data_IF_297551370701
#
_entry.id   IF_297551370701
#
_cell.length_a   1.000
_cell.length_b   1.000
_cell.length_c   1.000
_cell.angle_alpha   90.00
_cell.angle_beta   90.00
_cell.angle_gamma   90.00
#
_symmetry.space_group_name_H-M   'P 1'
#
loop_
_entity.id
_entity.type
_entity.pdbx_description
1 polymer ?
#
# COMPACT_ATOMS: atom_id res chain seq x y z
N UNK A 1 -16.34 14.02 -15.55
CA UNK A 1 -17.48 13.31 -15.84
C UNK A 1 -18.63 13.79 -14.61
N UNK A 2 -19.54 14.11 -14.67
CA UNK A 2 -20.71 14.44 -13.99
C UNK A 2 -21.03 13.66 -13.12
N UNK A 3 -21.55 13.37 -11.99
CA UNK A 3 -22.75 13.46 -11.77
C UNK A 3 -23.02 13.97 -9.83
N UNK A 4 -24.37 14.18 -10.21
CA UNK A 4 -25.76 14.75 -9.31
C UNK A 4 -25.55 14.74 -7.37
N UNK A 5 -26.29 15.58 -6.80
CA UNK A 5 -26.32 16.35 -5.80
C UNK A 5 -27.29 14.93 -4.56
N UNK A 6 -26.84 14.92 -3.36
CA UNK A 6 -27.35 14.02 -2.41
C UNK A 6 -28.61 13.98 -1.19
N UNK A 7 -29.24 13.63 -1.24
CA UNK A 7 -29.87 13.00 -0.26
C UNK A 7 -29.56 12.65 1.27
N UNK A 8 -30.40 13.34 2.34
CA UNK A 8 -29.80 13.29 3.71
C UNK A 8 -29.74 11.70 3.97
N UNK A 9 -28.52 11.02 4.33
CA UNK A 9 -28.31 9.93 4.89
C UNK A 9 -27.27 8.87 4.22
N UNK A 10 -26.01 9.91 3.53
CA UNK A 10 -25.31 9.94 2.72
C UNK A 10 -23.81 9.29 3.15
N UNK A 11 -23.23 8.42 2.85
CA UNK A 11 -21.98 7.87 4.07
C UNK A 11 -20.54 8.94 2.97
N UNK A 12 -19.63 9.56 3.69
CA UNK A 12 -18.67 10.57 3.77
C UNK A 12 -18.05 10.71 2.04
N UNK A 13 -17.28 11.86 2.05
CA UNK A 13 -16.97 12.12 0.33
C UNK A 13 -15.65 11.44 0.31
N UNK A 14 -15.44 10.88 1.43
CA UNK A 14 -13.92 9.83 1.41
C UNK A 14 -14.06 8.50 1.57
N UNK A 15 -13.43 8.10 -0.06
CA UNK A 15 -13.49 6.74 -0.37
C UNK A 15 -11.96 6.04 0.50
N UNK A 16 -11.28 6.17 0.71
CA UNK A 16 -9.79 5.66 1.17
C UNK A 16 -9.19 6.88 2.27
N UNK A 17 -9.16 6.40 3.39
CA UNK A 17 -7.95 7.16 4.54
C UNK A 17 -6.54 6.25 4.55
N UNK A 18 -5.50 7.07 4.07
CA UNK A 18 -4.20 6.21 4.14
C UNK A 18 -2.93 6.81 5.20
N UNK A 19 -2.74 6.30 5.94
CA UNK A 19 -1.26 6.05 6.94
C UNK A 19 -0.30 5.91 6.35
N UNK A 20 0.86 6.72 7.04
CA UNK A 20 2.17 6.14 6.51
C UNK A 20 2.92 5.56 7.31
N UNK A 21 3.76 4.05 7.92
CA UNK A 21 4.41 4.09 8.70
C UNK A 21 6.01 4.02 7.87
N UNK A 22 6.94 4.07 9.37
CA UNK A 22 8.41 3.66 8.97
C UNK A 22 8.73 2.57 8.96
N UNK A 23 8.49 0.85 9.11
CA UNK A 23 8.95 -0.17 9.50
C UNK A 23 8.18 -1.22 9.37
N UNK A 24 7.91 -2.15 9.14
CA UNK A 24 7.29 -3.36 9.20
C UNK A 24 7.00 -3.92 10.55
N UNK A 25 7.72 -3.72 11.38
CA UNK A 25 7.35 -4.14 12.96
C UNK A 25 6.25 -2.58 13.27
N UNK A 26 6.13 -1.35 12.72
CA UNK A 26 5.27 -0.83 12.99
C UNK A 26 3.57 -1.22 12.52
N UNK A 27 3.94 -1.75 11.06
CA UNK A 27 3.22 -2.37 10.28
C UNK A 27 2.33 -3.22 11.01
N UNK A 28 3.37 -4.86 11.90
CA UNK A 28 3.33 -5.79 12.47
C UNK A 28 2.11 -5.48 13.45
N UNK A 29 2.82 -4.67 14.12
CA UNK A 29 1.77 -4.13 15.65
C UNK A 29 0.46 -3.52 15.15
N UNK A 30 0.64 -2.46 14.41
CA UNK A 30 -1.26 -2.25 14.17
C UNK A 30 -1.71 -3.41 13.07
N UNK A 31 -1.43 -4.40 12.57
CA UNK A 31 -2.09 -5.42 12.73
C UNK A 31 -2.71 -6.19 13.71
N UNK A 32 -1.78 -6.27 14.59
CA UNK A 32 -1.76 -7.20 15.77
C UNK A 32 -2.95 -6.49 16.24
N UNK A 33 -3.05 -5.14 16.62
CA UNK A 33 -3.98 -4.62 17.72
C UNK A 33 -5.19 -4.56 16.97
N UNK A 34 -5.52 -4.62 16.01
CA UNK A 34 -6.25 -4.95 15.11
C UNK A 34 -7.35 -6.63 15.50
N UNK A 35 -6.26 -7.55 15.34
CA UNK A 35 -6.55 -8.76 15.50
C UNK A 35 -6.91 -8.75 17.08
N UNK A 36 -5.96 -7.97 17.74
CA UNK A 36 -6.53 -8.14 19.25
C UNK A 36 -8.14 -7.79 19.81
N UNK A 37 -8.16 -6.70 18.94
CA UNK A 37 -9.46 -5.73 19.05
C UNK A 37 -10.85 -6.41 17.68
N UNK A 38 -10.62 -7.99 17.43
CA UNK A 38 -11.90 -8.49 16.78
C UNK A 38 -11.89 -7.83 15.22
N UNK A 39 -11.39 -6.72 14.93
CA UNK A 39 -11.33 -5.75 13.36
C UNK A 39 -10.62 -7.10 12.73
N UNK A 40 -11.09 -7.42 11.40
CA UNK A 40 -11.10 -7.72 10.14
C UNK A 40 -9.73 -6.52 9.33
N UNK A 41 -8.34 -7.01 9.08
CA UNK A 41 -7.80 -6.96 8.72
C UNK A 41 -6.73 -7.44 7.65
N UNK A 42 -6.73 -6.60 6.50
CA UNK A 42 -6.10 -7.71 5.23
C UNK A 42 -4.90 -7.19 4.95
N UNK A 43 -3.81 -7.82 5.01
CA UNK A 43 -2.29 -7.66 4.49
C UNK A 43 -2.07 -7.61 3.15
N UNK A 44 -1.88 -6.45 2.24
CA UNK A 44 -1.61 -6.77 0.92
C UNK A 44 -0.01 -6.06 0.53
N UNK A 45 0.39 -6.66 -0.51
CA UNK A 45 1.49 -6.30 -0.59
C UNK A 45 1.36 -5.69 -1.95
N UNK A 46 1.47 -4.31 -2.61
CA UNK A 46 1.65 -3.76 -3.44
C UNK A 46 2.85 -3.61 -4.96
N UNK A 47 3.84 -4.96 -4.46
CA UNK A 47 5.30 -4.30 -4.73
C UNK A 47 6.22 -4.04 -4.21
N UNK A 48 5.36 -2.17 -4.44
CA UNK A 48 6.15 -0.80 -4.02
C UNK A 48 5.90 -0.78 -2.72
N UNK A 49 4.89 -1.21 -2.40
CA UNK A 49 4.11 -1.30 -0.77
C UNK A 49 3.81 -1.97 -0.07
N UNK A 50 4.18 -1.96 1.65
CA UNK A 50 3.30 -3.06 1.94
C UNK A 50 2.13 -2.86 2.50
N UNK A 51 0.77 -2.81 2.75
CA UNK A 51 -0.43 -2.12 3.23
C UNK A 51 -0.73 -3.38 4.35
N UNK A 52 -1.50 -3.24 5.50
CA UNK A 52 -2.87 -3.28 5.99
C UNK A 52 -4.04 -2.51 5.57
N UNK A 53 -5.23 -3.30 5.27
CA UNK A 53 -6.61 -2.30 5.02
C UNK A 53 -7.64 -3.19 6.01
N UNK A 54 -8.14 -2.40 6.99
CA UNK A 54 -9.77 -2.60 7.58
C UNK A 54 -10.41 -1.17 7.13
N UNK A 55 -11.84 -1.70 8.02
CA UNK A 55 -13.20 -0.73 7.97
C UNK A 55 -12.84 0.06 9.30
N UNK A 56 -13.33 1.19 9.28
CA UNK A 56 -13.62 2.00 10.25
C UNK A 56 -14.87 1.95 10.91
N UNK A 57 -15.35 2.44 12.28
CA UNK A 57 -16.87 2.12 12.20
C UNK A 57 -18.21 2.55 11.43
N UNK A 58 -17.72 3.88 10.88
CA UNK A 58 -18.25 4.23 9.64
C UNK A 58 -18.57 3.90 8.62
N UNK A 59 -17.41 2.79 8.14
CA UNK A 59 -17.44 2.30 6.77
C UNK A 59 -16.37 2.62 6.19
N UNK A 60 -16.12 3.54 6.18
CA UNK A 60 -14.34 4.12 5.64
C UNK A 60 -13.52 3.13 5.08
N UNK A 61 -12.67 3.02 4.03
CA UNK A 61 -11.74 2.22 4.07
C UNK A 61 -10.38 2.77 4.78
N UNK A 62 -9.52 1.93 5.11
CA UNK A 62 -8.44 2.83 6.06
C UNK A 62 -7.59 1.90 5.72
N UNK A 63 -6.17 2.34 4.94
CA UNK A 63 -5.46 2.13 4.73
C UNK A 63 -3.64 2.27 5.57
N UNK A 64 -3.45 1.22 6.33
CA UNK A 64 -1.98 1.61 6.69
C UNK A 64 -0.64 0.96 5.81
N UNK A 65 0.22 1.87 5.39
CA UNK A 65 1.29 1.20 4.61
C UNK A 65 2.34 1.97 5.09
N UNK A 66 3.31 1.30 4.23
CA UNK A 66 5.21 1.60 4.01
C UNK A 66 5.27 1.03 3.22
N UNK A 67 6.32 1.72 2.25
CA UNK A 67 6.97 1.82 0.92
C UNK A 67 8.13 0.59 1.12
N UNK A 68 8.26 -0.10 -0.09
CA UNK A 68 8.94 -1.30 -0.47
C UNK A 68 10.39 -0.59 -1.26
N UNK A 69 11.06 -1.11 -1.21
CA UNK A 69 12.58 -0.52 -2.15
C UNK A 69 12.53 -0.69 -3.42
N UNK A 70 11.54 -1.18 -4.34
CA UNK A 70 10.61 -1.42 -5.24
C UNK A 70 10.04 -0.43 -5.78
N UNK A 71 10.22 -0.40 -7.48
CA UNK A 71 9.22 0.44 -8.06
C UNK A 71 8.40 -1.23 -9.27
N UNK A 72 7.07 -1.39 -8.82
CA UNK A 72 6.75 -2.38 -9.82
C UNK A 72 5.20 -1.62 -10.81
N UNK A 73 5.29 -1.68 -11.62
CA UNK A 73 4.39 -1.40 -12.66
C UNK A 73 2.51 -1.34 -12.32
N UNK A 74 1.77 -0.46 -11.92
CA UNK A 74 0.35 -0.94 -11.20
C UNK A 74 -0.86 -0.65 -12.59
N UNK A 75 -1.71 -1.09 -11.96
CA UNK A 75 -2.06 -1.79 -10.91
C UNK A 75 -1.75 -3.10 -10.72
N UNK A 76 -1.23 -3.40 -9.22
CA UNK A 76 -1.26 -4.33 -8.56
C UNK A 76 -1.61 -4.52 -7.29
N UNK A 77 -1.48 -6.06 -6.71
CA UNK A 77 -2.18 -6.28 -5.33
C UNK A 77 -2.53 -7.81 -5.08
N UNK A 78 -1.19 -7.89 -3.99
CA UNK A 78 -1.30 -9.44 -3.27
C UNK A 78 -1.05 -10.13 -1.75
N UNK A 79 -2.03 -10.84 -1.26
CA UNK A 79 -1.57 -11.29 0.16
C UNK A 79 -0.25 -11.46 0.27
N UNK A 80 0.28 -11.06 2.15
CA UNK A 80 1.32 -11.47 2.09
C UNK A 80 0.94 -11.66 3.78
N UNK A 81 2.09 -12.53 4.04
CA UNK A 81 1.91 -12.73 5.17
C UNK A 81 2.73 -12.16 6.44
N UNK A 82 2.48 -11.14 7.00
CA UNK A 82 2.63 -10.21 8.71
C UNK A 82 3.54 -11.36 9.42
N UNK A 83 3.26 -12.45 9.42
CA UNK A 83 4.14 -13.54 10.43
C UNK A 83 5.25 -13.69 9.97
N UNK A 84 5.65 -13.89 8.74
CA UNK A 84 7.07 -13.47 8.07
C UNK A 84 8.05 -13.52 8.58
N UNK A 85 9.57 -13.11 8.67
CA UNK A 85 10.46 -12.17 9.20
C UNK A 85 10.66 -11.30 8.22
N UNK A 86 11.30 -9.64 8.41
CA UNK A 86 11.41 -8.56 7.12
C UNK A 86 12.10 -9.12 5.85
N UNK A 87 13.42 -10.23 6.31
CA UNK A 87 14.32 -10.49 5.28
C UNK A 87 13.28 -11.73 4.00
N UNK A 88 12.20 -12.36 4.62
CA UNK A 88 11.88 -13.02 4.12
C UNK A 88 10.30 -12.30 2.79
N UNK A 89 9.59 -11.23 3.72
CA UNK A 89 8.79 -10.36 3.25
C UNK A 89 9.48 -9.13 2.08
N UNK A 90 10.62 -9.13 2.36
CA UNK A 90 11.36 -8.16 1.56
C UNK A 90 11.99 -9.34 -0.16
N UNK A 91 12.80 -10.72 0.67
CA UNK A 91 13.08 -11.27 -0.80
C UNK A 91 11.55 -11.84 -1.45
N UNK A 92 10.22 -12.51 -0.80
CA UNK A 92 9.59 -12.39 -1.85
C UNK A 92 8.73 -11.10 -2.71
N UNK A 93 9.22 -10.16 -2.02
CA UNK A 93 8.33 -9.27 -3.11
C UNK A 93 10.22 -8.64 -3.98
N UNK A 94 10.90 -8.62 -3.76
CA UNK A 94 12.19 -8.45 -4.90
C UNK A 94 12.32 -9.53 -5.96
N UNK A 95 11.74 -11.20 -5.66
CA UNK A 95 11.46 -11.94 -6.56
C UNK A 95 10.11 -11.81 -7.39
N UNK A 96 8.89 -11.13 -6.99
CA UNK A 96 7.47 -10.71 -7.51
C UNK A 96 8.40 -9.43 -8.54
N UNK A 97 8.98 -8.21 -8.02
CA UNK A 97 9.60 -7.42 -8.62
C UNK A 97 10.38 -7.70 -10.03
N UNK A 98 11.02 -9.16 -9.29
CA UNK A 98 11.92 -9.78 -11.27
C UNK A 98 11.17 -10.22 -11.76
N UNK A 99 10.01 -10.83 -11.33
CA UNK A 99 9.31 -11.60 -12.36
C UNK A 99 7.93 -10.91 -12.97
N UNK A 100 8.25 -9.24 -12.85
CA UNK A 100 7.07 -8.13 -13.59
C UNK A 100 8.01 -7.38 -14.50
N UNK A 101 8.08 -7.57 -15.90
CA UNK A 101 8.69 -6.57 -16.74
C UNK A 101 8.28 -5.37 -16.73
N UNK A 102 9.15 -3.72 -16.71
CA UNK A 102 8.84 -3.18 -16.57
C UNK A 102 9.32 -2.18 -14.45
N UNK A 103 9.51 -3.63 -13.66
CA UNK A 103 9.93 -3.49 -12.34
C UNK A 103 11.54 -2.79 -12.21
N UNK A 104 11.99 -2.31 -11.24
CA UNK A 104 13.25 -1.61 -10.91
C UNK A 104 13.50 -1.04 -9.49
N UNK A 105 14.48 -1.11 -8.95
CA UNK A 105 14.56 -0.66 -7.69
C UNK A 105 13.76 1.14 -7.74
N UNK A 106 13.44 1.49 -6.67
CA UNK A 106 12.73 2.89 -6.35
C UNK A 106 13.76 4.15 -7.17
N UNK A 107 15.13 3.48 -6.55
CA UNK A 107 16.25 4.49 -6.64
C UNK A 107 16.26 5.12 -8.06
N UNK A 108 16.56 3.58 -8.88
CA UNK A 108 16.71 4.03 -9.96
C UNK A 108 15.13 4.41 -10.91
N UNK A 109 14.08 4.20 -10.44
CA UNK A 109 12.53 5.10 -11.14
C UNK A 109 12.48 6.00 -10.88
N UNK A 110 12.93 6.80 -9.75
CA UNK A 110 13.07 7.97 -9.15
C UNK A 110 14.20 8.78 -10.06
N UNK A 111 15.28 8.28 -10.00
CA UNK A 111 16.00 8.72 -10.70
C UNK A 111 16.25 8.99 -12.42
N UNK A 112 15.18 7.86 -13.34
CA UNK A 112 14.83 7.80 -13.96
C UNK A 112 13.68 8.92 -14.41
N UNK A 113 12.44 9.47 -13.20
CA UNK A 113 11.91 10.07 -13.23
C UNK A 113 12.04 11.58 -13.47
N UNK A 114 13.27 11.70 -12.61
CA UNK A 114 14.13 13.42 -12.61
C UNK A 114 14.77 14.05 -13.67
N UNK A 115 15.32 12.67 -14.43
CA UNK A 115 15.66 12.68 -15.65
C UNK A 115 14.93 13.50 -16.77
N UNK A 116 13.58 12.93 -16.97
CA UNK A 116 12.59 13.18 -17.80
C UNK A 116 11.77 14.26 -17.12
N UNK A 117 11.57 15.11 -16.10
CA UNK A 117 11.34 16.15 -15.54
C UNK A 117 12.58 17.54 -16.02
N UNK A 118 13.67 17.08 -15.85
CA UNK A 118 14.81 18.02 -16.28
C UNK A 118 14.99 18.24 -17.91
N UNK A 119 14.75 17.08 -18.68
CA UNK A 119 14.62 17.23 -20.15
C UNK A 119 13.24 17.78 -20.73
N UNK A 120 12.11 17.83 -20.06
CA UNK A 120 11.11 18.19 -20.61
C UNK A 120 11.40 20.35 -20.49
N UNK A 121 11.87 21.14 -20.09
CA UNK A 121 12.38 22.64 -20.41
C UNK A 121 12.36 23.26 -21.81
#
# INVERSE_FOLDING_TARGET
>A
VFEESREEGSPGNINQISFRLSSLDELREFHQRLCDGDIEATPVSHGNAWSVYCSDPEGNLIEVYLDAPFYIPQPQGKPFDLSQSDQEIHRATQEWADSVEGSMTYEEWSAGLARKMSAGE
#
